data_IF_572871687886
#
_entry.id   IF_572871687886
#
_cell.length_a   1.000
_cell.length_b   1.000
_cell.length_c   1.000
_cell.angle_alpha   90.00
_cell.angle_beta   90.00
_cell.angle_gamma   90.00
#
_symmetry.space_group_name_H-M   'P 1'
#
loop_
_entity.id
_entity.type
_entity.pdbx_description
1 polymer ?
#
# COMPACT_ATOMS: atom_id res chain seq x y z
N UNK A 1 0.22 10.20 8.33
CA UNK A 1 0.25 8.80 8.49
C UNK A 1 1.07 8.58 7.10
N UNK A 2 1.51 7.11 7.10
CA UNK A 2 1.87 6.25 6.21
C UNK A 2 0.81 5.75 5.55
N UNK A 3 1.24 5.29 4.00
CA UNK A 3 -0.19 4.58 3.26
C UNK A 3 0.15 3.14 3.81
N UNK A 4 -0.94 2.43 3.56
CA UNK A 4 -1.14 0.85 3.93
C UNK A 4 0.40 0.35 3.42
N UNK A 5 0.63 0.19 2.47
CA UNK A 5 1.92 -0.07 1.70
C UNK A 5 2.90 0.35 2.58
N UNK A 6 3.17 1.22 3.37
CA UNK A 6 4.43 2.04 3.78
C UNK A 6 5.25 3.10 3.65
N UNK A 7 4.54 3.42 3.07
CA UNK A 7 5.00 4.91 2.09
C UNK A 7 4.39 6.05 3.00
N UNK A 8 5.02 6.90 3.04
CA UNK A 8 4.74 7.94 4.42
C UNK A 8 4.65 9.07 3.33
N UNK A 9 3.25 9.49 3.39
CA UNK A 9 3.02 10.40 2.01
C UNK A 9 3.17 11.78 2.60
N UNK A 10 3.50 12.18 3.93
CA UNK A 10 3.83 13.16 4.59
C UNK A 10 5.35 13.82 4.77
N UNK A 11 5.60 13.22 3.54
CA UNK A 11 7.58 13.33 3.28
C UNK A 11 7.45 13.19 1.44
N UNK A 12 6.30 12.90 0.90
CA UNK A 12 6.28 12.26 -0.17
C UNK A 12 6.00 13.87 -1.62
N UNK A 13 7.59 14.03 -2.00
CA UNK A 13 7.11 14.91 -3.01
C UNK A 13 6.35 15.18 -4.20
N UNK A 14 6.08 13.84 -4.61
CA UNK A 14 4.31 14.10 -5.29
C UNK A 14 3.26 14.35 -5.07
N UNK A 15 2.92 14.39 -3.36
CA UNK A 15 1.79 15.22 -3.29
C UNK A 15 2.51 16.39 -2.71
N UNK A 16 3.57 16.95 -2.05
CA UNK A 16 4.05 18.06 -2.03
C UNK A 16 3.84 19.00 -3.31
N UNK A 17 3.88 18.29 -4.72
CA UNK A 17 3.95 19.43 -5.74
C UNK A 17 2.40 19.52 -5.97
N UNK A 18 1.66 18.55 -5.89
CA UNK A 18 0.11 18.42 -6.53
C UNK A 18 0.28 17.07 -7.15
N UNK A 19 1.20 16.57 -7.79
CA UNK A 19 1.02 15.49 -9.05
C UNK A 19 0.49 13.95 -8.12
N UNK A 20 0.19 13.95 -6.98
CA UNK A 20 -0.81 12.84 -6.52
C UNK A 20 -2.27 13.19 -6.86
N UNK A 21 -2.59 12.49 -7.39
CA UNK A 21 -4.21 12.53 -8.23
C UNK A 21 -5.23 12.09 -6.97
N UNK A 22 -4.78 10.98 -6.27
CA UNK A 22 -5.65 10.80 -4.65
C UNK A 22 -5.49 11.53 -3.42
N UNK A 23 -4.74 12.72 -3.85
CA UNK A 23 -4.09 13.56 -2.18
C UNK A 23 -3.74 12.82 -0.75
N UNK A 24 -2.92 11.92 -1.73
CA UNK A 24 -2.50 10.73 -0.70
C UNK A 24 -3.03 9.49 0.15
N UNK A 25 -2.23 8.56 0.28
CA UNK A 25 -3.17 7.45 0.94
C UNK A 25 -3.37 7.17 2.12
N UNK A 26 -4.03 6.55 2.69
CA UNK A 26 -4.16 6.50 4.18
C UNK A 26 -4.17 4.79 4.32
N UNK A 27 -3.93 4.34 6.09
CA UNK A 27 -3.84 3.17 6.50
C UNK A 27 -5.94 1.98 6.09
N UNK A 28 -5.24 1.07 5.81
CA UNK A 28 -6.01 -0.17 5.60
C UNK A 28 -7.36 0.08 6.44
N UNK A 29 -7.17 0.49 7.83
CA UNK A 29 -8.41 0.78 8.85
C UNK A 29 -8.85 2.12 8.53
N UNK A 30 -8.56 3.34 8.30
CA UNK A 30 -8.46 4.34 8.12
C UNK A 30 -10.42 4.19 7.31
N UNK A 31 -11.45 5.22 7.84
CA UNK A 31 -12.54 5.41 7.32
C UNK A 31 -12.53 6.16 5.93
N UNK A 32 -11.34 6.51 5.78
CA UNK A 32 -11.49 7.40 4.12
C UNK A 32 -10.92 6.07 3.41
N UNK A 33 -10.28 5.04 3.60
CA UNK A 33 -9.46 4.18 3.18
C UNK A 33 -10.58 3.37 1.81
N UNK A 34 -11.98 3.08 1.67
CA UNK A 34 -12.10 2.85 0.55
C UNK A 34 -12.60 4.04 -0.48
N UNK A 35 -12.99 5.16 0.52
CA UNK A 35 -13.00 6.30 -0.88
C UNK A 35 -11.99 6.83 -1.57
N UNK A 36 -10.55 6.71 -0.60
CA UNK A 36 -8.93 6.57 -1.67
C UNK A 36 -8.85 5.60 -2.60
N UNK A 37 -9.93 4.15 -2.23
CA UNK A 37 -9.44 3.06 -3.39
C UNK A 37 -9.80 3.37 -4.38
N UNK A 38 -11.40 3.96 -4.15
CA UNK A 38 -11.82 4.22 -5.89
C UNK A 38 -11.59 5.30 -6.41
N UNK A 39 -10.80 6.04 -6.02
CA UNK A 39 -10.42 7.67 -6.32
C UNK A 39 -8.85 7.37 -7.11
N UNK A 40 -8.19 6.33 -6.56
CA UNK A 40 -7.31 5.51 -6.91
C UNK A 40 -7.67 4.84 -8.22
N UNK A 41 -8.33 4.09 -8.20
CA UNK A 41 -8.86 3.08 -9.01
C UNK A 41 -9.72 3.98 -10.66
N UNK A 42 -10.02 5.42 -10.33
CA UNK A 42 -10.53 6.36 -11.44
C UNK A 42 -9.50 7.20 -11.87
N UNK A 43 -8.24 7.61 -11.34
CA UNK A 43 -7.30 7.68 -11.48
C UNK A 43 -6.26 7.28 -12.74
N UNK A 44 -6.17 5.94 -12.20
CA UNK A 44 -4.99 5.09 -12.71
C UNK A 44 -5.77 4.10 -13.80
N UNK A 45 -6.93 3.56 -12.97
CA UNK A 45 -7.53 2.91 -14.80
C UNK A 45 -7.45 1.67 -14.28
N UNK A 46 -6.88 1.42 -12.93
CA UNK A 46 -6.69 -0.19 -11.88
C UNK A 46 -6.77 -0.11 -10.45
N UNK A 47 -7.49 -0.99 -9.49
CA UNK A 47 -7.17 -0.72 -8.24
C UNK A 47 -6.14 -1.13 -7.70
N UNK A 48 -5.88 -0.84 -6.33
CA UNK A 48 -4.62 -0.56 -5.77
C UNK A 48 -5.37 -2.33 -4.91
N UNK A 49 -4.92 -2.95 -5.55
CA UNK A 49 -5.08 -4.07 -4.94
C UNK A 49 -4.48 -4.83 -3.27
N UNK A 50 -3.42 -3.71 -3.09
CA UNK A 50 -2.62 -3.47 -1.70
C UNK A 50 -3.51 -2.84 -0.70
N UNK A 51 -4.02 -1.71 -1.52
CA UNK A 51 -5.06 -0.92 -0.34
C UNK A 51 -6.43 -1.91 -0.10
N UNK A 52 -7.74 -2.22 -1.10
CA UNK A 52 -8.50 -2.87 -1.07
C UNK A 52 -8.28 -4.16 0.02
N UNK A 53 -6.98 -5.14 0.10
CA UNK A 53 -6.67 -6.58 0.50
C UNK A 53 -6.65 -6.05 2.34
N UNK A 54 -5.94 -4.97 2.32
CA UNK A 54 -6.27 -4.02 4.15
C UNK A 54 -7.02 -3.82 4.29
N UNK A 55 -7.98 -3.02 3.70
CA UNK A 55 -9.78 -2.72 4.15
C UNK A 55 -10.15 -4.09 4.67
N UNK A 56 -10.17 -5.01 3.57
CA UNK A 56 -11.04 -6.35 3.29
C UNK A 56 -10.44 -6.90 4.54
N UNK A 57 -9.24 -7.13 5.13
CA UNK A 57 -8.47 -8.15 6.12
C UNK A 57 -8.97 -7.21 7.51
N UNK A 58 -8.86 -5.50 7.41
CA UNK A 58 -9.31 -4.71 8.40
C UNK A 58 -7.68 -4.72 8.91
N UNK A 59 -6.45 -4.62 8.20
CA UNK A 59 -5.16 -4.30 8.60
C UNK A 59 -5.12 -2.81 8.49
N UNK A 60 -3.89 -2.27 9.19
CA UNK A 60 -4.18 -1.35 8.79
C UNK A 60 -2.84 -0.52 7.80
N UNK A 61 -1.32 -1.09 8.42
CA UNK A 61 0.10 -1.65 7.12
C UNK A 61 0.09 -2.91 6.92
N UNK A 62 0.62 -2.74 5.89
CA UNK A 62 1.02 -4.27 4.97
C UNK A 62 2.31 -4.87 5.89
N UNK A 63 3.25 -4.03 6.28
CA UNK A 63 4.54 -4.13 7.55
C UNK A 63 4.21 -4.55 8.54
N UNK A 64 3.22 -4.58 8.70
CA UNK A 64 2.37 -5.26 10.06
C UNK A 64 1.67 -5.94 10.14
N UNK A 65 1.46 -6.94 8.70
CA UNK A 65 0.88 -8.03 8.52
C UNK A 65 1.35 -9.07 8.28
N UNK A 66 0.96 -10.22 9.56
CA UNK A 66 1.96 -11.41 9.54
C UNK A 66 2.36 -11.86 8.36
N UNK A 67 1.00 -12.19 7.42
CA UNK A 67 1.40 -12.99 5.85
C UNK A 67 2.13 -11.68 4.74
N UNK A 68 2.61 -10.48 5.34
CA UNK A 68 3.43 -9.61 4.37
C UNK A 68 5.11 -10.27 4.40
N UNK A 69 5.90 -10.67 2.70
CA UNK A 69 5.33 -10.43 1.96
C UNK A 69 4.34 -11.26 1.12
N UNK A 70 3.10 -10.73 0.44
CA UNK A 70 2.58 -11.85 0.12
C UNK A 70 1.95 -11.90 -0.78
N UNK A 71 1.48 -12.83 -1.75
CA UNK A 71 1.53 -12.45 -3.54
C UNK A 71 0.44 -11.56 -3.95
N UNK A 72 -0.24 -10.79 -3.12
CA UNK A 72 -1.02 -9.46 -3.88
C UNK A 72 -0.02 -8.11 -3.99
N UNK A 73 1.43 -8.71 -3.30
CA UNK A 73 2.31 -7.20 -3.34
C UNK A 73 3.05 -8.02 -4.55
N UNK A 74 3.12 -9.21 -4.88
CA UNK A 74 3.71 -9.81 -6.17
C UNK A 74 2.99 -9.42 -7.42
N UNK A 75 1.61 -9.35 -7.05
CA UNK A 75 0.74 -9.44 -8.69
C UNK A 75 0.60 -7.50 -8.79
N UNK A 76 0.14 -6.71 -7.58
CA UNK A 76 0.53 -5.34 -7.37
C UNK A 76 1.86 -4.92 -8.41
N UNK A 77 3.05 -5.48 -8.21
CA UNK A 77 4.18 -5.03 -8.59
C UNK A 77 4.80 -4.11 -8.09
N UNK A 78 4.50 -3.08 -6.79
CA UNK A 78 4.90 -1.89 -6.46
C UNK A 78 6.04 -2.02 -5.90
N UNK A 79 6.61 -2.75 -5.52
CA UNK A 79 7.71 -3.34 -4.93
C UNK A 79 8.23 -4.50 -5.86
N UNK A 80 9.75 -4.03 -5.98
CA UNK A 80 10.71 -5.47 -7.14
C UNK A 80 10.58 -6.78 -6.26
N UNK A 81 9.83 -7.62 -6.78
CA UNK A 81 10.55 -8.93 -6.81
C UNK A 81 11.44 -8.95 -6.01
N UNK A 82 12.90 -8.69 -6.00
CA UNK A 82 13.95 -8.68 -5.58
C UNK A 82 13.84 -8.36 -3.98
N UNK A 83 13.19 -7.29 -3.79
CA UNK A 83 13.01 -6.43 -3.05
C UNK A 83 11.67 -7.61 -1.91
N UNK A 84 10.43 -7.48 -2.63
CA UNK A 84 9.90 -8.59 -1.50
C UNK A 84 10.64 -10.42 -1.49
N UNK A 85 11.39 -10.50 -1.97
CA UNK A 85 11.80 -11.61 -1.68
C UNK A 85 13.24 -11.43 -0.22
N UNK A 86 13.91 -10.47 -0.37
CA UNK A 86 14.68 -10.14 0.82
C UNK A 86 14.17 -10.14 1.62
N UNK A 87 12.64 -9.03 2.17
CA UNK A 87 11.98 -8.84 3.08
C UNK A 87 11.57 -10.70 3.44
N UNK A 88 11.13 -11.27 2.56
CA UNK A 88 10.94 -12.67 3.08
C UNK A 88 11.33 -13.32 3.01
N UNK A 89 13.19 -13.51 2.88
CA UNK A 89 14.25 -13.77 3.54
C UNK A 89 14.66 -13.67 5.04
N UNK A 90 14.70 -12.10 5.00
CA UNK A 90 14.56 -11.28 6.65
C UNK A 90 13.72 -11.92 7.76
N UNK A 91 12.36 -12.19 7.37
CA UNK A 91 11.55 -12.71 8.32
C UNK A 91 11.69 -14.22 8.65
N UNK A 92 12.09 -14.90 7.57
CA UNK A 92 12.62 -16.99 7.73
C UNK A 92 13.61 -17.01 9.06
N UNK A 93 14.44 -15.84 8.88
CA UNK A 93 15.97 -15.86 9.65
C UNK A 93 15.78 -15.10 11.21
N UNK A 94 14.45 -14.14 11.76
CA UNK A 94 14.05 -13.99 12.81
C UNK A 94 13.56 -14.92 13.60
#
# INVERSE_FOLDING_TARGET
MPATCGIACEVCGFLDRGFCPIGGCVAGTDAKAPEKAEKFKSAIGHPCLVLECAINKKVDHCFRCDEFPCEVHYQQEIYSKKLLDMIKGMKANM
#
